data_IF_393923308117
#
_entry.id   IF_393923308117
#
_cell.length_a   1.000
_cell.length_b   1.000
_cell.length_c   1.000
_cell.angle_alpha   90.00
_cell.angle_beta   90.00
_cell.angle_gamma   90.00
#
_symmetry.space_group_name_H-M   'P 1'
#
loop_
_entity.id
_entity.type
_entity.pdbx_description
1 polymer ?
#
# COMPACT_ATOMS: atom_id res chain seq x y z
N UNK A 1 2.69 -34.53 -0.16
CA UNK A 1 2.04 -33.73 0.57
C UNK A 1 3.17 -32.37 0.60
N UNK A 2 2.80 -31.48 0.36
CA UNK A 2 3.38 -30.31 0.26
C UNK A 2 2.91 -29.80 -1.51
N UNK A 3 2.24 -28.93 -1.41
CA UNK A 3 1.78 -28.15 -2.15
C UNK A 3 0.77 -26.93 -2.66
N UNK A 4 0.16 -26.46 -1.27
CA UNK A 4 -0.38 -25.72 -0.79
C UNK A 4 0.14 -24.52 -0.26
N UNK A 5 1.26 -24.67 0.30
CA UNK A 5 1.74 -23.06 0.85
C UNK A 5 2.46 -22.20 0.01
N UNK A 6 2.37 -22.38 -1.34
CA UNK A 6 3.04 -21.34 -2.39
C UNK A 6 2.54 -20.46 -3.17
N UNK A 7 1.30 -20.45 -3.43
CA UNK A 7 0.20 -19.89 -4.21
C UNK A 7 -0.07 -18.45 -3.64
N UNK A 8 -0.61 -18.37 -2.20
CA UNK A 8 -0.92 -16.81 -1.60
C UNK A 8 0.59 -16.29 -1.62
N UNK A 9 1.83 -16.72 -1.33
CA UNK A 9 3.16 -15.35 -1.78
C UNK A 9 3.21 -15.48 -2.84
N UNK A 10 3.29 -16.09 -4.34
CA UNK A 10 3.38 -15.76 -5.57
C UNK A 10 2.50 -14.58 -6.33
N UNK A 11 1.02 -14.71 -5.45
CA UNK A 11 0.06 -14.08 -6.25
C UNK A 11 0.59 -12.56 -5.85
N UNK A 12 0.65 -12.13 -4.73
CA UNK A 12 0.60 -10.82 -4.23
C UNK A 12 2.27 -10.38 -4.27
N UNK A 13 3.54 -10.28 -4.67
CA UNK A 13 4.65 -10.61 -5.43
C UNK A 13 4.13 -10.22 -6.76
N UNK A 14 3.09 -10.28 -7.56
CA UNK A 14 3.01 -10.47 -9.12
C UNK A 14 2.10 -8.76 -8.96
N UNK A 15 1.15 -9.32 -7.94
CA UNK A 15 0.43 -7.35 -8.58
C UNK A 15 0.73 -6.42 -7.89
N UNK A 16 1.67 -6.16 -6.46
CA UNK A 16 2.59 -5.56 -6.19
C UNK A 16 3.36 -5.15 -7.33
N UNK A 17 3.99 -5.46 -8.00
CA UNK A 17 4.97 -4.77 -8.88
C UNK A 17 4.08 -4.52 -10.27
N UNK A 18 2.96 -5.42 -10.86
CA UNK A 18 2.02 -4.68 -11.96
C UNK A 18 1.42 -3.51 -11.35
N UNK A 19 0.71 -2.97 -10.47
CA UNK A 19 0.50 -2.01 -9.98
C UNK A 19 1.44 -0.93 -9.89
N UNK A 20 2.56 -1.04 -9.07
CA UNK A 20 3.87 -0.33 -8.83
C UNK A 20 3.78 0.07 -10.99
N UNK A 21 4.05 -0.76 -11.53
CA UNK A 21 4.20 -0.69 -12.99
C UNK A 21 3.16 0.83 -13.53
N UNK A 22 1.79 0.10 -13.31
CA UNK A 22 0.52 0.85 -13.92
C UNK A 22 0.92 2.27 -13.08
N UNK A 23 0.95 2.39 -12.17
CA UNK A 23 1.14 3.94 -11.16
C UNK A 23 2.44 4.61 -11.79
N UNK A 24 3.73 4.22 -11.59
CA UNK A 24 4.41 4.97 -12.52
C UNK A 24 4.40 5.20 -13.46
N UNK A 25 3.74 4.74 -14.42
CA UNK A 25 3.41 5.12 -16.11
C UNK A 25 2.48 6.37 -16.14
N UNK A 26 1.65 6.83 -15.06
CA UNK A 26 0.58 7.84 -15.63
C UNK A 26 0.10 8.65 -14.32
N UNK A 27 1.48 8.79 -13.36
CA UNK A 27 1.71 9.99 -12.10
C UNK A 27 2.69 10.26 -11.75
N UNK A 28 2.57 11.35 -11.58
CA UNK A 28 4.14 12.54 -11.24
C UNK A 28 4.88 11.46 -9.96
N UNK A 29 3.99 11.65 -9.22
CA UNK A 29 3.74 11.02 -7.83
C UNK A 29 3.10 9.75 -6.97
N UNK A 30 3.47 9.11 -6.76
CA UNK A 30 1.97 7.94 -5.46
C UNK A 30 2.62 7.73 -4.35
N UNK A 31 1.70 7.50 -3.51
CA UNK A 31 1.94 6.73 -2.54
C UNK A 31 1.39 5.20 -2.17
N UNK A 32 1.56 3.99 -2.25
CA UNK A 32 1.09 2.80 -2.32
C UNK A 32 0.97 2.51 -0.81
N UNK A 33 -0.32 2.17 -0.21
CA UNK A 33 -0.50 1.80 1.38
C UNK A 33 -0.73 0.34 0.79
N UNK A 34 -0.31 -1.48 1.48
CA UNK A 34 -1.23 -2.18 1.17
C UNK A 34 -1.15 -2.70 2.78
N UNK A 35 -2.15 -3.61 2.35
CA UNK A 35 -2.49 -4.63 4.00
C UNK A 35 -2.47 -5.86 3.58
N UNK A 36 -1.58 -6.65 4.24
CA UNK A 36 -1.51 -7.77 4.50
C UNK A 36 -2.71 -9.07 4.68
N UNK A 37 -2.97 -10.46 4.89
CA UNK A 37 -3.60 -10.76 5.91
C UNK A 37 -3.48 -10.67 7.13
N UNK A 38 -4.47 -10.78 7.96
CA UNK A 38 -4.67 -10.49 9.34
C UNK A 38 -3.39 -11.75 9.76
N UNK A 39 -2.85 -11.34 11.17
CA UNK A 39 -1.79 -12.65 11.27
C UNK A 39 -3.62 -13.31 12.30
N UNK A 40 -2.85 -14.20 13.03
CA UNK A 40 -4.20 -15.38 13.48
C UNK A 40 -3.76 -14.85 15.29
N UNK A 41 -2.80 -13.56 15.79
CA UNK A 41 -3.56 -12.47 16.65
C UNK A 41 -4.37 -10.98 15.98
N UNK A 42 -5.00 -11.44 14.95
CA UNK A 42 -5.71 -10.10 14.51
C UNK A 42 -4.34 -8.97 14.36
N UNK A 43 -3.59 -8.79 13.76
CA UNK A 43 -2.64 -7.93 13.23
C UNK A 43 -2.41 -8.21 11.68
N UNK A 44 -3.05 -6.63 11.65
CA UNK A 44 -2.49 -6.38 9.85
C UNK A 44 -0.95 -5.72 9.80
N UNK A 45 -0.63 -6.40 8.81
CA UNK A 45 0.61 -5.77 8.51
C UNK A 45 0.44 -4.45 7.49
N UNK A 46 0.54 -3.16 7.63
CA UNK A 46 0.79 -2.44 6.50
C UNK A 46 2.25 -2.15 6.04
N UNK A 47 2.12 -2.26 5.17
CA UNK A 47 3.34 -1.45 4.37
C UNK A 47 2.85 -0.23 3.11
N UNK A 48 3.67 0.72 3.53
CA UNK A 48 4.00 1.67 2.84
C UNK A 48 4.67 1.75 1.80
N UNK A 49 5.05 2.53 0.38
CA UNK A 49 5.60 3.39 -0.54
C UNK A 49 5.71 3.75 -0.99
N UNK A 50 6.61 4.56 -1.67
CA UNK A 50 6.14 5.62 -2.75
C UNK A 50 7.26 5.92 -3.43
N UNK A 51 6.44 6.53 -4.79
CA UNK A 51 7.36 6.98 -5.83
C UNK A 51 7.36 8.36 -6.46
N UNK A 52 8.51 8.90 -6.82
CA UNK A 52 8.56 10.22 -7.18
C UNK A 52 9.30 11.24 -6.75
N UNK A 53 8.96 12.68 -6.18
CA UNK A 53 9.50 13.78 -5.72
C UNK A 53 8.97 13.42 -3.59
N UNK A 54 9.75 13.06 -2.82
CA UNK A 54 9.75 13.10 -1.90
C UNK A 54 8.64 14.21 -1.47
N UNK A 55 9.14 15.37 -1.38
CA UNK A 55 8.49 16.66 -0.97
C UNK A 55 6.78 16.66 -1.43
N UNK A 56 6.67 16.12 -2.50
CA UNK A 56 5.22 15.85 -3.02
C UNK A 56 4.80 14.47 -2.60
N UNK A 57 5.32 13.30 -2.29
CA UNK A 57 4.90 12.33 -1.24
C UNK A 57 4.47 12.85 0.02
N UNK A 58 5.26 13.59 0.27
CA UNK A 58 4.88 13.91 2.05
C UNK A 58 3.79 15.21 1.52
N UNK A 59 3.72 16.00 0.78
CA UNK A 59 2.33 16.61 0.50
C UNK A 59 0.95 15.89 0.64
N UNK A 60 1.05 14.82 -0.25
CA UNK A 60 0.03 13.96 -0.02
C UNK A 60 -0.77 13.07 0.88
N UNK A 61 0.58 13.09 1.92
CA UNK A 61 0.44 12.00 2.96
C UNK A 61 -0.43 12.99 3.90
N UNK A 62 0.50 14.29 4.11
CA UNK A 62 -0.32 15.91 5.11
C UNK A 62 -1.61 15.86 4.65
N UNK A 63 -1.75 16.04 3.42
CA UNK A 63 -3.26 16.70 3.09
C UNK A 63 -4.10 15.20 3.52
N UNK A 64 -3.78 13.79 3.45
CA UNK A 64 -4.85 13.01 3.24
C UNK A 64 -4.98 12.21 4.90
N UNK A 65 -4.25 12.62 5.77
CA UNK A 65 -4.31 12.65 6.96
C UNK A 65 -4.94 13.49 7.79
N UNK A 66 -4.75 14.45 7.50
CA UNK A 66 -5.63 16.28 7.81
C UNK A 66 -7.13 15.44 7.49
N UNK A 67 -7.50 15.25 6.64
CA UNK A 67 -8.49 14.76 5.63
C UNK A 67 -9.61 13.44 6.62
N UNK A 68 -8.91 12.69 6.85
CA UNK A 68 -9.19 11.56 7.91
C UNK A 68 -9.56 11.98 9.42
N UNK A 69 -8.43 12.89 9.67
CA UNK A 69 -9.03 13.28 11.24
C UNK A 69 -10.40 14.41 11.41
N UNK A 70 -10.31 15.40 10.41
CA UNK A 70 -11.42 15.89 10.48
C UNK A 70 -12.72 14.74 10.14
N UNK A 71 -12.54 13.81 9.48
CA UNK A 71 -13.80 13.30 9.67
C UNK A 71 -14.04 11.90 10.76
N UNK A 72 -12.96 11.80 11.48
CA UNK A 72 -13.19 11.34 13.21
C UNK A 72 -13.45 12.14 14.13
N UNK A 73 -13.86 13.58 14.26
CA UNK A 73 -14.70 14.38 14.92
C UNK A 73 -16.11 14.27 15.25
N UNK A 74 -17.32 13.46 14.45
CA UNK A 74 -18.81 13.70 14.23
C UNK A 74 -19.17 12.55 15.51
#
# INVERSE_FOLDING_TARGET
MGDILSIEGAMVKHIDKDIREKLAKKHACYVLVTCGQPSEEGKINVEMSYEGDPALASFLLQGAQEYLMEQDSD
#
